data_IF_704054408005
#
_entry.id   IF_704054408005
#
_cell.length_a   1.000
_cell.length_b   1.000
_cell.length_c   1.000
_cell.angle_alpha   90.00
_cell.angle_beta   90.00
_cell.angle_gamma   90.00
#
_symmetry.space_group_name_H-M   'P 1'
#
loop_
_entity.id
_entity.type
_entity.pdbx_description
1 polymer ?
#
# COMPACT_ATOMS: atom_id res chain seq x y z
N UNK A 1 -7.43 23.89 1.07
CA UNK A 1 -8.35 23.51 1.45
C UNK A 1 -8.52 24.28 2.81
N UNK A 2 -9.93 24.99 3.15
CA UNK A 2 -9.51 25.76 4.38
C UNK A 2 -10.21 25.10 5.53
N UNK A 3 -9.29 24.52 6.31
CA UNK A 3 -9.99 23.80 7.40
C UNK A 3 -10.16 24.89 8.84
N UNK A 4 -11.44 25.23 9.10
CA UNK A 4 -11.70 25.83 10.25
C UNK A 4 -11.48 24.74 11.67
N UNK A 5 -10.69 25.33 12.58
CA UNK A 5 -11.00 24.27 14.02
C UNK A 5 -12.00 24.10 14.46
N UNK A 6 -12.54 23.37 14.88
CA UNK A 6 -13.49 22.80 16.45
C UNK A 6 -14.77 23.64 14.94
N UNK A 7 -14.92 23.16 13.42
CA UNK A 7 -15.96 22.95 12.54
C UNK A 7 -16.41 22.16 12.30
N UNK A 8 -17.21 21.26 12.56
CA UNK A 8 -17.72 19.98 12.16
C UNK A 8 -18.68 20.14 10.96
N UNK A 9 -18.94 20.29 10.05
CA UNK A 9 -19.70 19.91 8.85
C UNK A 9 -20.60 18.83 8.86
N UNK A 10 -21.92 18.98 9.30
CA UNK A 10 -22.41 17.77 9.45
C UNK A 10 -23.53 18.29 8.35
N UNK A 11 -23.65 17.10 7.25
CA UNK A 11 -25.06 17.83 5.86
C UNK A 11 -26.24 16.51 6.29
N UNK A 12 -27.19 16.37 7.05
CA UNK A 12 -28.12 16.02 7.34
C UNK A 12 -28.62 15.76 5.96
N UNK A 13 -28.79 14.22 5.14
CA UNK A 13 -30.12 14.03 4.61
C UNK A 13 -31.40 14.04 5.54
N UNK A 14 -32.14 14.99 5.02
CA UNK A 14 -33.53 14.98 6.05
C UNK A 14 -34.66 14.42 4.84
N UNK A 15 -34.84 12.90 5.44
CA UNK A 15 -36.03 12.55 4.77
C UNK A 15 -37.49 12.81 5.18
N UNK A 16 -38.28 13.23 4.25
CA UNK A 16 -39.71 13.85 4.28
C UNK A 16 -40.49 12.85 5.58
N UNK A 17 -40.71 13.92 6.31
CA UNK A 17 -41.06 13.55 7.52
C UNK A 17 -42.86 12.62 7.81
N UNK A 18 -43.33 13.05 6.78
CA UNK A 18 -44.87 12.58 6.33
C UNK A 18 -44.88 11.16 5.70
N UNK A 19 -45.12 10.20 5.97
CA UNK A 19 -44.88 9.34 5.86
C UNK A 19 -46.36 8.98 4.96
N UNK A 20 -46.80 8.82 3.43
CA UNK A 20 -48.12 8.48 3.07
C UNK A 20 -48.76 7.57 3.98
N UNK A 21 -49.69 7.54 4.49
CA UNK A 21 -50.41 6.55 5.11
C UNK A 21 -50.30 4.95 4.66
N UNK A 22 -50.54 5.07 3.14
CA UNK A 22 -50.57 3.34 2.37
C UNK A 22 -49.12 2.43 2.63
N UNK A 23 -48.25 3.48 3.48
CA UNK A 23 -47.28 2.64 3.74
C UNK A 23 -46.79 1.69 5.06
N UNK A 24 -47.38 2.47 5.93
CA UNK A 24 -47.89 1.75 6.98
C UNK A 24 -47.60 -0.13 6.94
N UNK A 25 -46.79 -0.27 8.06
CA UNK A 25 -46.04 -1.55 7.63
C UNK A 25 -45.36 -1.97 6.69
N UNK A 26 -45.13 -1.00 5.78
CA UNK A 26 -44.13 -1.04 4.61
C UNK A 26 -42.65 -1.73 5.02
N UNK A 27 -42.14 -2.40 4.48
CA UNK A 27 -40.37 -3.36 4.62
C UNK A 27 -40.14 -1.74 4.91
N UNK A 28 -38.17 -1.97 5.89
CA UNK A 28 -38.00 -0.89 6.53
C UNK A 28 -37.24 -0.11 4.75
N UNK A 29 -37.26 1.75 4.28
CA UNK A 29 -36.60 2.05 3.32
C UNK A 29 -35.14 1.89 2.53
N UNK A 30 -34.72 1.57 1.92
CA UNK A 30 -33.98 1.40 1.10
C UNK A 30 -32.96 2.93 0.84
N UNK A 31 -32.18 2.74 1.52
CA UNK A 31 -31.38 4.02 1.95
C UNK A 31 -30.11 3.83 0.88
N UNK A 32 -29.98 4.59 0.05
CA UNK A 32 -28.94 4.59 -1.41
C UNK A 32 -27.81 6.09 -1.08
N UNK A 33 -27.15 5.84 -0.65
CA UNK A 33 -25.96 6.85 -0.60
C UNK A 33 -25.03 6.64 -1.76
N UNK A 34 -24.79 7.96 -2.31
CA UNK A 34 -23.94 7.78 -3.55
C UNK A 34 -23.08 9.17 -3.38
N UNK A 35 -21.70 8.91 -3.55
CA UNK A 35 -20.36 10.16 -4.21
C UNK A 35 -20.32 9.83 -5.55
N UNK A 36 -20.80 10.63 -6.54
CA UNK A 36 -20.26 10.97 -7.51
C UNK A 36 -18.99 12.06 -8.01
N UNK A 37 -17.98 10.73 -8.34
CA UNK A 37 -16.73 11.84 -9.27
C UNK A 37 -16.35 12.07 -10.47
N UNK A 38 -16.64 13.20 -11.11
CA UNK A 38 -16.72 13.32 -12.58
C UNK A 38 -15.48 12.18 -12.98
N UNK A 39 -14.45 12.56 -12.60
CA UNK A 39 -13.38 11.74 -12.73
C UNK A 39 -12.37 11.38 -11.27
N UNK A 40 -12.64 10.05 -11.14
CA UNK A 40 -11.96 9.62 -9.43
C UNK A 40 -10.56 9.70 -9.86
N UNK A 41 -9.43 9.70 -10.90
CA UNK A 41 -8.13 10.39 -10.75
C UNK A 41 -7.81 11.81 -10.44
N UNK A 42 -9.21 12.25 -11.00
CA UNK A 42 -8.77 13.49 -11.27
C UNK A 42 -8.42 14.82 -9.65
N UNK A 43 -7.28 14.53 -9.31
CA UNK A 43 -7.16 15.31 -7.71
C UNK A 43 -7.26 16.72 -7.60
N UNK A 44 -7.08 17.53 -8.66
CA UNK A 44 -7.43 19.10 -9.03
C UNK A 44 -8.59 19.78 -8.87
N UNK A 45 -9.55 18.62 -8.72
CA UNK A 45 -10.90 18.92 -8.11
C UNK A 45 -11.22 19.09 -6.48
N UNK A 46 -10.92 20.26 -5.79
CA UNK A 46 -11.27 21.03 -4.84
C UNK A 46 -12.54 20.97 -4.62
N UNK A 47 -13.54 20.67 -5.34
CA UNK A 47 -15.52 21.27 -4.80
C UNK A 47 -15.81 20.34 -4.65
N UNK A 48 -15.31 18.36 -4.59
CA UNK A 48 -15.81 17.09 -4.03
C UNK A 48 -15.67 17.34 -2.95
N UNK A 49 -16.77 16.71 -2.06
CA UNK A 49 -16.68 16.01 -0.63
C UNK A 49 -15.13 15.02 -0.30
N UNK A 50 -14.04 15.30 0.49
CA UNK A 50 -13.02 14.27 0.52
C UNK A 50 -14.01 12.89 0.98
N UNK A 51 -15.44 12.79 2.04
CA UNK A 51 -15.68 11.57 2.75
C UNK A 51 -17.01 11.34 2.39
N UNK A 52 -17.47 10.52 2.31
CA UNK A 52 -19.55 10.53 2.43
C UNK A 52 -19.66 10.49 3.90
N UNK A 53 -20.20 11.77 4.16
CA UNK A 53 -20.43 11.82 5.56
C UNK A 53 -22.33 12.37 5.89
N UNK A 54 -22.85 11.58 5.74
CA UNK A 54 -24.60 11.35 6.01
C UNK A 54 -24.93 11.33 6.99
N UNK A 55 -26.16 11.70 7.81
CA UNK A 55 -26.98 11.93 8.71
C UNK A 55 -28.45 11.14 7.82
N UNK A 56 -28.77 10.06 8.09
CA UNK A 56 -30.32 9.53 7.27
C UNK A 56 -31.44 10.10 8.77
N UNK A 57 -32.20 10.44 8.89
CA UNK A 57 -33.58 10.28 9.41
C UNK A 57 -34.43 9.04 8.91
N UNK A 58 -34.42 8.38 9.76
CA UNK A 58 -35.40 7.39 9.71
C UNK A 58 -36.38 7.51 10.11
N UNK A 59 -38.02 7.63 9.84
CA UNK A 59 -38.78 7.49 10.38
C UNK A 59 -39.19 6.50 11.53
N UNK A 60 -38.44 5.54 11.56
CA UNK A 60 -38.83 4.07 13.03
C UNK A 60 -37.52 3.67 12.67
N UNK A 61 -37.40 3.04 13.95
CA UNK A 61 -36.28 2.16 14.46
C UNK A 61 -36.27 1.10 13.16
N UNK A 62 -35.00 0.48 12.77
CA UNK A 62 -34.97 -0.54 11.60
C UNK A 62 -33.59 -0.71 12.01
N UNK A 63 -33.27 -2.27 11.89
CA UNK A 63 -32.27 -2.91 11.36
C UNK A 63 -31.91 -2.81 9.81
N UNK A 64 -30.14 -2.73 9.48
CA UNK A 64 -30.09 -2.48 7.95
C UNK A 64 -28.71 -3.33 8.17
N UNK A 65 -28.59 -4.07 6.90
CA UNK A 65 -27.18 -4.74 6.35
C UNK A 65 -26.77 -3.02 5.43
N UNK A 66 -25.28 -3.26 6.06
CA UNK A 66 -24.76 -2.28 4.65
C UNK A 66 -23.66 -3.15 3.52
N UNK A 67 -24.07 -2.37 2.50
CA UNK A 67 -23.17 -2.73 1.29
C UNK A 67 -22.94 -1.58 0.35
N UNK A 68 -21.76 -1.90 0.28
CA UNK A 68 -20.94 -0.67 -0.48
C UNK A 68 -20.11 -1.10 -1.40
N UNK A 69 -19.86 -0.52 -2.40
CA UNK A 69 -18.87 -0.17 -3.43
C UNK A 69 -17.84 1.32 -3.32
N UNK A 70 -16.77 1.16 -3.26
CA UNK A 70 -15.59 1.70 -2.94
C UNK A 70 -14.61 2.50 -4.24
N UNK A 71 -14.72 3.19 -4.84
CA UNK A 71 -13.32 3.55 -5.74
C UNK A 71 -12.33 4.05 -5.14
N UNK A 72 -11.32 3.28 -4.74
CA UNK A 72 -10.18 4.06 -4.34
C UNK A 72 -9.50 5.44 -4.77
N UNK A 73 -9.02 5.96 -4.04
CA UNK A 73 -8.08 6.98 -4.30
C UNK A 73 -6.78 6.46 -3.87
N UNK A 74 -5.61 7.06 -5.13
CA UNK A 74 -4.31 6.27 -5.17
C UNK A 74 -3.89 7.59 -3.71
N UNK A 75 -3.05 6.84 -3.51
CA UNK A 75 -1.96 7.97 -1.94
C UNK A 75 -1.64 6.28 -0.45
N UNK A 76 -1.06 7.12 0.19
CA UNK A 76 -0.88 6.18 1.76
C UNK A 76 -1.48 5.43 2.56
N UNK A 77 -2.55 6.52 2.39
CA UNK A 77 -3.64 5.71 2.84
C UNK A 77 -4.67 4.58 2.20
N UNK A 78 -4.83 4.63 1.03
CA UNK A 78 -4.67 3.18 0.49
C UNK A 78 -4.00 2.34 0.45
N UNK A 79 -3.01 2.86 0.45
CA UNK A 79 -1.73 1.43 0.47
C UNK A 79 -1.67 0.81 1.86
N UNK A 80 -1.68 1.85 2.87
CA UNK A 80 -1.98 1.20 4.55
C UNK A 80 -3.65 0.48 4.73
N UNK A 81 -4.89 0.82 4.17
CA UNK A 81 -5.98 0.06 3.88
C UNK A 81 -5.96 -1.31 3.32
N UNK A 82 -5.34 -1.20 2.17
CA UNK A 82 -4.97 -2.57 1.65
C UNK A 82 -4.16 -3.28 2.13
N UNK A 83 -3.02 -3.19 3.03
CA UNK A 83 -2.10 -3.91 3.98
C UNK A 83 -2.66 -4.16 4.95
N UNK A 84 -3.97 -3.40 5.47
CA UNK A 84 -4.65 -3.72 6.24
C UNK A 84 -5.70 -4.79 6.14
N UNK A 85 -6.30 -5.30 5.01
CA UNK A 85 -7.25 -5.75 4.39
C UNK A 85 -6.72 -7.01 4.05
N UNK A 86 -5.50 -7.07 3.38
CA UNK A 86 -4.51 -8.44 3.25
C UNK A 86 -4.34 -9.57 4.25
N UNK A 87 -4.09 -10.53 4.11
CA UNK A 87 -3.54 -11.83 5.04
C UNK A 87 -1.87 -11.03 5.20
N UNK A 88 -1.69 -10.35 6.83
CA UNK A 88 -0.38 -10.11 7.11
C UNK A 88 0.61 -11.27 6.47
N UNK A 89 0.19 -12.21 6.51
CA UNK A 89 1.68 -13.18 6.29
C UNK A 89 2.22 -13.32 7.41
N UNK A 90 3.46 -14.76 7.26
CA UNK A 90 4.53 -14.41 8.93
C UNK A 90 4.93 -13.14 8.85
N UNK A 91 5.80 -12.53 7.91
CA UNK A 91 6.44 -11.57 7.61
C UNK A 91 5.61 -9.79 7.26
N UNK A 92 5.58 -8.89 8.02
CA UNK A 92 5.49 -7.73 7.63
C UNK A 92 6.69 -7.23 7.10
N UNK A 93 6.58 -6.76 5.76
CA UNK A 93 7.03 -5.22 4.77
C UNK A 93 6.61 -4.12 4.44
N UNK A 94 7.58 -2.97 4.62
CA UNK A 94 7.08 -1.83 4.44
C UNK A 94 8.38 -1.42 3.60
N UNK A 95 8.67 -0.49 3.25
CA UNK A 95 9.21 0.72 2.11
C UNK A 95 8.87 2.18 2.41
N UNK A 96 10.26 2.70 2.38
CA UNK A 96 10.99 4.04 2.32
C UNK A 96 9.89 4.92 0.99
N UNK A 97 9.46 4.32 -0.22
CA UNK A 97 8.52 5.18 -0.94
C UNK A 97 8.35 4.17 -2.25
N UNK A 98 7.14 4.43 -2.96
CA UNK A 98 6.30 3.32 -4.48
C UNK A 98 6.04 4.38 -4.72
N UNK A 99 5.89 3.69 -6.13
CA UNK A 99 6.08 4.84 -7.38
C UNK A 99 4.49 5.38 -7.07
N UNK A 100 4.74 6.34 -7.19
CA UNK A 100 3.04 7.33 -7.29
C UNK A 100 2.20 7.15 -6.02
N UNK A 101 2.41 6.38 -5.08
CA UNK A 101 1.80 5.39 -3.62
C UNK A 101 0.53 4.82 -4.62
N UNK A 102 1.15 4.21 -5.36
CA UNK A 102 -0.17 3.08 -6.07
C UNK A 102 0.34 1.84 -5.01
N UNK A 103 -1.06 1.17 -5.02
CA UNK A 103 -1.07 -0.35 -4.38
C UNK A 103 -0.64 -1.16 -5.03
N UNK A 104 -0.89 -0.84 -6.27
CA UNK A 104 -0.23 -2.50 -7.64
C UNK A 104 1.22 -2.23 -7.40
N UNK A 105 1.82 -1.27 -6.83
CA UNK A 105 2.99 -1.67 -6.43
C UNK A 105 3.46 -1.87 -5.29
N UNK A 106 2.89 -1.87 -4.52
CA UNK A 106 3.09 -2.27 -3.10
C UNK A 106 4.08 -3.14 -2.38
N UNK A 107 4.84 -2.73 -1.41
CA UNK A 107 6.18 -3.27 -0.67
C UNK A 107 5.96 -5.06 -0.40
N UNK A 108 4.56 -5.62 -0.59
CA UNK A 108 3.81 -6.69 -0.33
C UNK A 108 3.96 -7.19 -1.25
N UNK A 109 4.33 -7.02 -2.68
CA UNK A 109 4.45 -7.88 -4.02
C UNK A 109 5.93 -7.99 -4.04
N UNK A 110 6.86 -7.94 -3.06
CA UNK A 110 7.87 -8.62 -2.72
C UNK A 110 8.02 -9.70 -2.60
N UNK A 111 7.12 -10.46 -1.94
CA UNK A 111 6.89 -11.86 -1.21
C UNK A 111 5.79 -12.64 -1.62
N UNK A 112 4.98 -12.25 -2.09
CA UNK A 112 3.64 -12.47 -2.33
C UNK A 112 3.76 -13.95 -3.27
N UNK A 113 4.80 -14.53 -4.03
CA UNK A 113 4.97 -15.39 -4.78
C UNK A 113 4.61 -15.52 -6.46
N UNK A 114 4.18 -14.23 -6.96
CA UNK A 114 3.71 -13.78 -7.94
C UNK A 114 4.35 -12.99 -8.96
N UNK A 115 5.41 -13.31 -9.94
CA UNK A 115 6.29 -13.30 -10.56
C UNK A 115 6.01 -11.89 -11.45
N UNK A 116 4.28 -11.71 -11.97
CA UNK A 116 3.83 -11.13 -12.88
C UNK A 116 3.70 -9.60 -11.82
N UNK A 117 3.55 -9.91 -10.34
CA UNK A 117 3.75 -8.68 -9.17
C UNK A 117 5.03 -8.10 -9.44
N UNK A 118 5.19 -6.71 -8.94
CA UNK A 118 6.23 -6.46 -8.12
C UNK A 118 6.17 -5.21 -7.44
N UNK A 119 7.21 -5.24 -6.73
CA UNK A 119 7.43 -3.63 -6.13
C UNK A 119 7.89 -1.99 -6.51
N UNK A 120 7.68 -1.25 -6.75
CA UNK A 120 8.47 0.10 -7.57
C UNK A 120 8.63 1.11 -7.11
N UNK A 121 9.88 1.31 -6.68
CA UNK A 121 10.00 2.46 -6.09
C UNK A 121 9.76 4.27 -6.84
N UNK A 122 9.83 5.04 -5.45
CA UNK A 122 9.57 6.10 -6.42
C UNK A 122 11.06 6.42 -7.01
N UNK A 123 11.26 7.17 -7.98
CA UNK A 123 12.08 7.50 -8.79
C UNK A 123 12.86 9.00 -8.05
N UNK A 124 12.31 9.32 -7.21
CA UNK A 124 12.95 10.39 -6.39
C UNK A 124 13.57 10.04 -5.50
N UNK A 125 13.24 8.81 -5.07
CA UNK A 125 14.51 8.44 -4.04
C UNK A 125 15.41 7.55 -4.02
N UNK A 126 16.61 8.12 -3.88
CA UNK A 126 18.40 8.36 -4.42
C UNK A 126 18.69 6.85 -4.00
N UNK A 127 17.68 6.46 -2.36
CA UNK A 127 18.40 4.76 -1.53
C UNK A 127 17.03 4.56 -1.74
N UNK A 128 15.99 4.10 -2.16
CA UNK A 128 15.18 3.01 -1.93
C UNK A 128 15.00 1.95 -1.06
N UNK A 129 14.59 1.90 0.61
CA UNK A 129 15.12 0.45 1.31
C UNK A 129 13.46 -0.16 1.35
N UNK A 130 13.64 -1.42 1.60
CA UNK A 130 12.38 -2.70 2.19
C UNK A 130 13.17 -2.69 3.56
N UNK A 131 11.99 -2.70 4.25
CA UNK A 131 11.83 -3.52 5.92
C UNK A 131 11.11 -4.69 5.77
N UNK A 132 12.14 -5.64 6.48
CA UNK A 132 11.67 -6.95 6.50
C UNK A 132 11.19 -7.37 7.89
N UNK A 133 9.71 -7.22 8.79
CA UNK A 133 10.21 -8.15 10.15
C UNK A 133 9.00 -9.02 10.33
N UNK A 134 9.49 -10.11 10.99
CA UNK A 134 8.95 -11.45 11.37
C UNK A 134 9.45 -11.60 12.92
N UNK A 135 8.31 -12.53 13.61
CA UNK A 135 8.52 -12.86 14.75
C UNK A 135 9.28 -13.52 15.34
N UNK A 136 9.92 -14.63 15.24
CA UNK A 136 11.24 -15.56 15.42
C UNK A 136 12.26 -14.92 14.92
N UNK A 137 13.43 -14.91 15.44
CA UNK A 137 14.88 -14.87 14.91
C UNK A 137 15.25 -16.16 13.92
N UNK A 138 15.23 -15.92 12.83
CA UNK A 138 16.32 -16.66 12.08
C UNK A 138 17.80 -15.98 11.09
N UNK A 139 18.46 -17.07 11.02
CA UNK A 139 19.90 -17.42 10.50
C UNK A 139 19.62 -17.37 8.85
N UNK A 140 19.47 -15.68 8.47
CA UNK A 140 20.05 -15.54 6.97
C UNK A 140 21.65 -15.92 6.70
N UNK A 141 21.82 -15.86 5.28
CA UNK A 141 23.07 -16.66 4.64
C UNK A 141 23.63 -16.10 3.30
N UNK A 142 21.67 -15.84 2.47
CA UNK A 142 21.58 -16.10 1.41
C UNK A 142 20.00 -15.19 1.02
N UNK A 143 20.15 -14.40 -0.38
CA UNK A 143 19.10 -13.64 -0.48
C UNK A 143 19.08 -13.78 -2.04
N UNK A 144 18.04 -14.09 -2.72
CA UNK A 144 17.86 -14.09 -3.74
C UNK A 144 16.29 -13.07 -4.53
N UNK A 145 16.75 -12.07 -5.24
CA UNK A 145 16.01 -11.18 -6.10
C UNK A 145 15.40 -11.69 -7.59
N UNK A 146 14.50 -11.61 -7.90
CA UNK A 146 13.90 -11.09 -9.20
C UNK A 146 13.52 -10.09 -9.51
N UNK A 147 14.03 -9.23 -10.69
CA UNK A 147 13.96 -7.74 -11.09
C UNK A 147 13.41 -7.73 -12.22
N UNK A 148 12.03 -6.91 -12.01
CA UNK A 148 11.09 -6.79 -13.01
C UNK A 148 11.13 -6.19 -14.62
N UNK A 149 12.49 -5.84 -14.40
CA UNK A 149 13.29 -5.66 -15.88
C UNK A 149 13.13 -4.11 -16.39
N UNK A 150 13.25 -3.69 -17.68
CA UNK A 150 12.88 -2.38 -18.07
C UNK A 150 11.55 -1.64 -18.14
N UNK A 151 11.52 -0.56 -18.05
CA UNK A 151 12.17 0.35 -17.69
C UNK A 151 12.77 0.85 -16.24
N UNK A 152 12.41 -0.06 -15.30
CA UNK A 152 13.06 -0.24 -13.92
C UNK A 152 14.74 -0.22 -13.70
N UNK A 153 15.27 -0.24 -13.00
CA UNK A 153 16.56 -0.78 -12.78
C UNK A 153 16.37 -2.02 -11.99
N UNK A 154 17.57 -2.50 -12.16
CA UNK A 154 18.09 -4.03 -11.99
C UNK A 154 19.24 -4.09 -10.71
N UNK A 155 19.01 -4.29 -9.17
CA UNK A 155 20.36 -3.57 -8.46
C UNK A 155 21.08 -5.08 -8.58
N UNK A 156 22.63 -4.68 -8.93
CA UNK A 156 23.39 -5.56 -9.20
C UNK A 156 24.06 -5.67 -7.54
N UNK A 157 23.79 -5.15 -6.44
CA UNK A 157 23.85 -5.60 -5.11
C UNK A 157 23.26 -5.11 -4.63
N UNK A 158 23.22 -5.16 -2.93
CA UNK A 158 22.21 -5.13 -2.28
C UNK A 158 22.90 -4.49 -0.47
N UNK A 159 22.26 -3.67 -0.08
CA UNK A 159 23.02 -3.76 1.35
C UNK A 159 22.12 -3.86 2.08
N UNK A 160 22.26 -4.57 3.42
CA UNK A 160 21.24 -5.34 4.03
C UNK A 160 22.04 -4.57 5.68
N UNK A 161 20.54 -4.25 6.27
CA UNK A 161 21.22 -3.82 7.72
C UNK A 161 20.45 -4.47 8.82
N UNK A 162 20.42 -4.96 10.04
CA UNK A 162 20.06 -5.73 10.90
C UNK A 162 20.19 -5.24 12.01
N UNK A 163 19.80 -5.38 13.32
CA UNK A 163 19.92 -5.29 14.55
C UNK A 163 21.14 -6.18 14.99
N UNK A 164 21.91 -7.26 13.76
CA UNK A 164 22.96 -8.09 14.37
C UNK A 164 23.97 -7.87 13.35
N UNK A 165 23.88 -6.61 12.96
CA UNK A 165 24.92 -6.20 12.11
C UNK A 165 24.98 -5.99 10.61
N UNK A 166 25.51 -5.07 9.74
CA UNK A 166 25.40 -5.44 8.11
C UNK A 166 25.82 -5.54 7.21
N UNK A 167 25.60 -6.19 6.16
CA UNK A 167 26.11 -7.08 4.66
C UNK A 167 26.44 -6.17 3.68
N UNK A 168 26.99 -6.24 3.00
CA UNK A 168 27.05 -6.02 1.24
C UNK A 168 27.01 -7.22 0.55
N UNK A 169 26.10 -7.73 -0.57
CA UNK A 169 25.83 -8.44 -1.20
C UNK A 169 26.35 -8.61 -2.74
N UNK A 170 26.89 -8.79 -2.91
CA UNK A 170 26.32 -8.70 -4.77
C UNK A 170 26.25 -9.53 -5.71
N UNK A 171 24.92 -9.61 -6.13
CA UNK A 171 23.92 -10.62 -6.66
C UNK A 171 24.46 -11.27 -7.89
N UNK A 172 24.66 -12.45 -8.09
CA UNK A 172 24.82 -12.91 -9.55
C UNK A 172 23.77 -12.96 -10.61
N UNK A 173 24.42 -13.39 -12.00
CA UNK A 173 23.63 -12.82 -13.15
C UNK A 173 22.15 -13.88 -12.95
N UNK A 174 21.53 -14.77 -11.76
CA UNK A 174 20.42 -15.40 -11.54
C UNK A 174 20.48 -14.53 -10.25
N UNK A 175 20.22 -13.56 -10.03
CA UNK A 175 20.06 -12.70 -8.90
C UNK A 175 20.20 -13.10 -7.38
N UNK A 176 20.59 -14.55 -7.23
CA UNK A 176 21.26 -14.52 -5.94
C UNK A 176 22.42 -14.09 -5.25
N UNK A 177 22.46 -14.21 -4.17
CA UNK A 177 23.69 -13.55 -3.51
C UNK A 177 24.19 -14.30 -2.00
N UNK A 178 24.82 -14.25 -1.47
CA UNK A 178 25.71 -15.54 -0.30
C UNK A 178 25.93 -14.31 0.74
N UNK A 179 26.30 -14.30 1.55
CA UNK A 179 26.73 -13.52 2.86
C UNK A 179 27.01 -14.18 3.88
N UNK A 180 28.04 -13.87 4.85
CA UNK A 180 27.98 -14.15 6.14
C UNK A 180 26.76 -14.22 7.07
N UNK A 181 26.37 -15.39 7.65
CA UNK A 181 24.73 -15.44 8.32
C UNK A 181 24.88 -14.23 9.36
N UNK A 182 23.40 -13.57 9.52
CA UNK A 182 23.44 -12.82 10.59
C UNK A 182 22.05 -13.54 11.27
N UNK A 183 21.86 -13.72 12.16
CA UNK A 183 20.43 -14.12 13.58
C UNK A 183 19.75 -12.52 13.85
N UNK A 184 19.15 -12.70 12.90
CA UNK A 184 18.11 -11.63 13.13
C UNK A 184 16.22 -11.90 12.88
N UNK A 185 15.52 -11.13 13.54
CA UNK A 185 13.68 -11.32 13.11
C UNK A 185 13.76 -9.60 12.13
N UNK A 186 14.55 -9.18 12.14
CA UNK A 186 14.04 -7.63 11.05
C UNK A 186 15.64 -7.59 9.91
N UNK A 187 15.64 -7.09 9.01
CA UNK A 187 15.96 -6.57 7.71
C UNK A 187 15.99 -5.44 6.82
N UNK A 188 16.64 -4.38 6.95
CA UNK A 188 16.00 -3.86 5.91
C UNK A 188 17.50 -3.73 4.53
N UNK A 189 16.90 -3.73 3.57
CA UNK A 189 17.47 -3.80 2.15
C UNK A 189 17.36 -2.97 1.52
N UNK A 190 18.40 -1.88 1.54
CA UNK A 190 18.64 -0.85 0.87
C UNK A 190 19.51 -1.55 -0.51
N UNK A 191 18.79 -0.64 -1.80
CA UNK A 191 19.09 -1.12 -3.22
C UNK A 191 19.93 0.72 -3.63
N UNK A 192 21.45 0.18 -3.76
CA UNK A 192 22.01 1.28 -3.62
C UNK A 192 22.06 1.25 -5.58
N UNK A 193 21.70 2.57 -6.14
CA UNK A 193 21.65 2.87 -7.45
C UNK A 193 22.98 3.43 -7.52
N UNK A 194 23.85 3.09 -9.26
CA UNK A 194 25.09 3.39 -9.40
C UNK A 194 24.56 4.74 -10.36
N UNK A 195 23.68 5.88 -9.64
CA UNK A 195 23.19 6.97 -10.12
C UNK A 195 23.97 8.04 -10.24
N UNK A 196 24.77 8.58 -11.68
CA UNK A 196 25.36 10.23 -11.40
C UNK A 196 24.03 11.20 -11.54
N UNK A 197 23.38 11.40 -10.38
CA UNK A 197 22.20 12.29 -10.62
C UNK A 197 22.57 13.37 -11.47
N UNK A 198 23.92 13.53 -12.23
CA UNK A 198 23.58 14.76 -13.79
C UNK A 198 23.69 14.14 -14.91
N UNK A 199 23.76 12.59 -15.05
CA UNK A 199 23.84 12.73 -16.40
C UNK A 199 22.55 11.25 -16.96
N UNK A 200 21.72 10.34 -15.67
CA UNK A 200 20.76 9.96 -15.82
C UNK A 200 19.44 10.29 -14.42
N UNK A 201 18.11 11.02 -14.88
CA UNK A 201 17.39 10.94 -13.98
C UNK A 201 17.06 9.87 -13.46
N UNK A 202 17.35 9.79 -12.17
CA UNK A 202 17.17 8.39 -11.10
C UNK A 202 15.87 7.55 -11.70
N UNK A 203 16.57 6.59 -11.59
CA UNK A 203 15.02 4.72 -12.20
C UNK A 203 14.92 4.46 -11.10
N UNK A 204 13.20 4.52 -10.90
CA UNK A 204 13.13 3.28 -10.52
C UNK A 204 13.60 2.05 -9.90
N UNK A 205 13.58 1.75 -8.96
CA UNK A 205 14.18 0.51 -8.70
C UNK A 205 12.82 -0.81 -8.63
N UNK A 206 13.11 -1.74 -9.90
CA UNK A 206 11.58 -2.63 -9.51
C UNK A 206 11.94 -4.07 -9.43
N UNK A 207 11.92 -4.58 -8.02
CA UNK A 207 11.66 -5.79 -7.98
C UNK A 207 10.86 -6.33 -7.46
N UNK A 208 10.70 -7.73 -8.78
CA UNK A 208 9.27 -8.56 -8.42
C UNK A 208 9.39 -9.26 -7.20
N UNK A 209 10.39 -10.20 -6.84
CA UNK A 209 10.29 -11.46 -5.40
C UNK A 209 11.84 -11.17 -5.16
N UNK A 210 11.78 -10.56 -4.16
CA UNK A 210 13.06 -10.57 -2.90
C UNK A 210 12.62 -11.86 -1.61
N UNK A 211 13.74 -13.24 -1.94
CA UNK A 211 13.36 -13.81 -1.06
C UNK A 211 14.71 -14.61 -0.26
N UNK A 212 14.73 -14.12 0.98
CA UNK A 212 15.48 -15.11 1.87
C UNK A 212 15.09 -16.44 1.95
N UNK A 213 15.73 -17.89 1.69
CA UNK A 213 14.99 -18.90 1.43
C UNK A 213 15.33 -19.78 2.88
N UNK A 214 15.97 -18.95 4.20
CA UNK A 214 15.40 -19.59 5.59
C UNK A 214 14.18 -18.97 5.96
N UNK A 215 13.54 -17.93 5.42
CA UNK A 215 11.96 -17.46 5.89
C UNK A 215 11.04 -18.59 5.29
N UNK A 216 10.88 -19.47 4.29
CA UNK A 216 10.49 -20.29 3.36
C UNK A 216 10.05 -21.35 4.18
N UNK A 217 10.62 -22.04 5.08
CA UNK A 217 10.62 -22.96 6.28
C UNK A 217 9.27 -22.40 6.97
#
# INVERSE_FOLDING_TARGET
EITIPDVEVQRPLVTPADRPEDLEGAPAPLVVLRRHRADPFDLTRHDEEVGLRRVVRLPDAATYTVEGEAAPVPGDQLIRLVDALGDPGDIAVSSTSTWGDLPVFSPRRLMDGDPDTSWISDPSNPVPTVTLRWDEPVTLDEVRLTATGPPTETPAQLHLESPAGERDVVLGGAGGGSFRALTTNEVTVSFPTDVDPLSNPSRAVGVAELRFPALDD
#
